data_IF_229602774648
#
_entry.id   IF_229602774648
#
_cell.length_a   1.000
_cell.length_b   1.000
_cell.length_c   1.000
_cell.angle_alpha   90.00
_cell.angle_beta   90.00
_cell.angle_gamma   90.00
#
_symmetry.space_group_name_H-M   'P 1'
#
loop_
_entity.id
_entity.type
_entity.pdbx_description
1 polymer ?
#
# COMPACT_ATOMS: atom_id res chain seq x y z
N UNK A 1 -6.38 -4.72 7.11
CA UNK A 1 -5.87 -3.32 7.89
C UNK A 1 -4.76 -2.30 7.02
N UNK A 2 -4.64 -1.71 6.66
CA UNK A 2 -3.59 -0.90 6.12
C UNK A 2 -2.19 -1.08 7.41
N UNK A 3 -1.51 -2.30 6.90
CA UNK A 3 0.00 -2.32 7.76
C UNK A 3 0.67 -1.37 7.93
N UNK A 4 0.75 -0.45 7.19
CA UNK A 4 1.74 1.19 7.19
C UNK A 4 0.79 1.63 8.42
N UNK A 5 -0.40 2.16 8.23
CA UNK A 5 -1.19 3.60 9.64
C UNK A 5 -1.14 2.23 10.68
N UNK A 6 -1.18 0.88 10.22
CA UNK A 6 -1.43 0.12 12.04
C UNK A 6 0.31 0.34 12.71
N UNK A 7 0.97 0.14 11.31
CA UNK A 7 2.53 0.55 12.21
C UNK A 7 2.50 1.81 12.74
N UNK A 8 2.05 3.04 12.33
CA UNK A 8 2.17 4.47 12.75
C UNK A 8 1.49 4.65 13.92
N UNK A 9 0.54 3.89 13.97
CA UNK A 9 0.00 4.10 15.52
C UNK A 9 0.15 3.22 16.56
N UNK A 10 0.89 1.88 16.30
CA UNK A 10 1.43 1.36 17.41
C UNK A 10 2.88 1.66 17.64
N UNK A 11 3.43 2.76 16.56
CA UNK A 11 4.16 3.26 17.40
C UNK A 11 4.45 4.34 17.98
N UNK A 12 3.51 4.88 17.82
CA UNK A 12 2.99 6.35 18.77
C UNK A 12 2.31 5.43 20.14
N UNK A 13 1.90 4.45 20.34
CA UNK A 13 1.45 4.10 21.54
C UNK A 13 2.73 3.53 22.21
N UNK A 14 3.36 2.74 21.80
CA UNK A 14 5.19 2.24 21.67
C UNK A 14 5.67 3.28 22.75
N UNK A 15 5.80 4.33 21.94
CA UNK A 15 6.30 5.91 22.69
C UNK A 15 5.80 6.09 23.62
N UNK A 16 4.46 6.11 23.62
CA UNK A 16 3.89 6.81 25.28
C UNK A 16 3.57 6.13 26.31
N UNK A 17 3.57 5.06 26.09
CA UNK A 17 3.41 3.64 26.93
C UNK A 17 4.68 3.62 27.27
N UNK A 18 5.87 3.41 26.67
CA UNK A 18 6.91 2.63 26.84
C UNK A 18 7.04 0.83 26.68
N UNK A 19 6.09 0.69 25.72
CA UNK A 19 5.69 -0.89 25.40
C UNK A 19 6.89 -1.86 24.73
N UNK A 20 7.72 -1.60 24.38
CA UNK A 20 9.07 -2.24 24.12
C UNK A 20 8.79 -3.10 22.68
N UNK A 21 7.33 -2.72 21.94
CA UNK A 21 7.25 -3.23 21.08
C UNK A 21 7.78 -3.85 19.54
N UNK A 22 8.01 -4.94 18.83
CA UNK A 22 8.73 -5.26 17.99
C UNK A 22 8.08 -4.97 16.73
N UNK A 23 8.68 -4.46 15.87
CA UNK A 23 7.83 -3.99 14.53
C UNK A 23 8.21 -5.25 13.70
N UNK A 24 8.98 -6.09 13.52
CA UNK A 24 9.93 -6.80 12.43
C UNK A 24 9.21 -7.27 11.70
N UNK A 25 7.89 -7.65 12.31
CA UNK A 25 6.82 -8.79 11.34
C UNK A 25 5.99 -7.97 10.89
N UNK A 26 5.61 -6.61 11.31
CA UNK A 26 4.46 -5.30 10.13
C UNK A 26 5.51 -4.95 9.57
N UNK A 27 6.73 -4.49 9.45
CA UNK A 27 8.11 -4.41 8.37
C UNK A 27 7.51 -5.22 7.49
N UNK A 28 8.12 -6.78 7.45
CA UNK A 28 8.28 -7.60 6.50
C UNK A 28 6.78 -7.84 5.69
N UNK A 29 5.24 -7.51 6.53
CA UNK A 29 4.24 -7.24 5.98
C UNK A 29 4.19 -6.12 4.73
N UNK A 30 4.85 -4.78 5.23
CA UNK A 30 5.31 -3.63 4.01
C UNK A 30 5.98 -3.86 3.23
N UNK A 31 7.15 -4.56 3.67
CA UNK A 31 8.15 -4.66 2.20
C UNK A 31 7.30 -5.59 1.54
N UNK A 32 6.90 -6.85 1.61
CA UNK A 32 5.82 -7.53 0.70
C UNK A 32 4.60 -7.11 -0.22
N UNK A 33 4.15 -6.44 0.92
CA UNK A 33 3.36 -5.13 -0.10
C UNK A 33 3.59 -4.44 -0.88
N UNK A 34 4.96 -3.80 -0.92
CA UNK A 34 5.32 -2.96 -1.66
C UNK A 34 5.94 -3.50 -2.88
N UNK A 35 6.96 -4.77 -2.70
CA UNK A 35 6.87 -5.38 -3.84
C UNK A 35 6.31 -6.32 -4.70
N UNK A 36 4.71 -6.83 -3.98
CA UNK A 36 3.96 -7.00 -4.98
C UNK A 36 3.42 -5.90 -5.61
N UNK A 37 2.76 -4.31 -5.15
CA UNK A 37 2.69 -3.68 -5.87
C UNK A 37 3.85 -3.26 -6.95
N UNK A 38 5.27 -3.01 -6.63
CA UNK A 38 6.12 -3.41 -7.67
C UNK A 38 5.79 -4.05 -9.10
N UNK A 39 5.26 -5.61 -8.44
CA UNK A 39 5.37 -6.46 -10.03
C UNK A 39 4.24 -6.31 -10.63
N UNK A 40 3.02 -5.98 -9.66
CA UNK A 40 1.72 -5.69 -10.26
C UNK A 40 2.21 -4.21 -11.60
N UNK A 41 3.00 -3.44 -11.05
CA UNK A 41 3.50 -2.16 -11.62
C UNK A 41 4.02 -2.22 -12.93
N UNK A 42 5.08 -3.41 -13.07
CA UNK A 42 5.68 -3.97 -13.84
C UNK A 42 4.82 -4.89 -14.90
N UNK A 43 3.64 -5.47 -14.35
CA UNK A 43 3.03 -6.03 -15.35
C UNK A 43 2.37 -5.93 -16.10
N UNK A 44 1.49 -4.26 -15.42
CA UNK A 44 0.62 -3.71 -16.25
C UNK A 44 0.70 -2.30 -16.67
N UNK A 45 1.05 -2.03 -17.84
CA UNK A 45 1.55 -0.38 -17.94
C UNK A 45 0.92 0.77 -17.79
N UNK A 46 -0.84 0.01 -17.42
CA UNK A 46 -1.91 1.04 -17.38
C UNK A 46 -2.33 1.30 -15.82
N UNK A 47 -1.99 0.02 -15.62
CA UNK A 47 -1.38 0.30 -13.63
C UNK A 47 -0.82 1.33 -13.33
N UNK A 48 0.31 1.22 -14.18
CA UNK A 48 1.69 2.18 -13.79
C UNK A 48 1.41 3.38 -13.42
N UNK A 49 0.57 3.53 -14.79
CA UNK A 49 -0.08 4.66 -15.29
C UNK A 49 -0.94 5.15 -14.21
N UNK A 50 -1.84 4.91 -13.90
CA UNK A 50 -3.25 5.11 -12.98
C UNK A 50 -1.96 5.63 -11.72
N UNK A 51 -1.46 4.67 -10.87
CA UNK A 51 -0.36 4.85 -9.66
C UNK A 51 0.01 6.33 -9.88
N UNK A 52 0.63 6.75 -10.81
CA UNK A 52 1.71 7.58 -11.29
C UNK A 52 0.38 8.99 -11.16
N UNK A 53 -1.12 8.87 -11.89
CA UNK A 53 -1.89 9.87 -11.76
C UNK A 53 -1.97 10.17 -10.30
N UNK A 54 -2.51 8.90 -9.32
CA UNK A 54 -3.11 9.16 -8.21
C UNK A 54 -1.91 9.83 -7.43
N UNK A 55 -0.96 9.77 -7.45
CA UNK A 55 0.88 10.19 -6.76
C UNK A 55 0.78 11.56 -7.30
N UNK A 56 0.18 12.08 -8.96
CA UNK A 56 0.47 13.18 -8.69
C UNK A 56 -0.99 14.17 -8.19
N UNK A 57 -1.49 13.72 -7.47
CA UNK A 57 -3.06 14.36 -6.94
C UNK A 57 -3.98 14.29 -8.13
N UNK A 58 -3.59 13.62 -9.39
CA UNK A 58 -5.04 13.84 -10.45
C UNK A 58 -6.16 12.32 -10.05
N UNK A 59 -7.30 12.81 -9.98
CA UNK A 59 -8.28 11.76 -9.85
C UNK A 59 -8.38 10.95 -11.15
N UNK A 60 -8.14 9.46 -11.20
CA UNK A 60 -8.68 8.57 -11.91
C UNK A 60 -10.18 9.36 -12.41
N UNK A 61 -10.78 8.49 -13.93
CA UNK A 61 -12.27 8.23 -14.15
C UNK A 61 -12.78 7.23 -13.32
N UNK A 62 -14.29 6.62 -13.29
CA UNK A 62 -14.85 6.01 -12.87
C UNK A 62 -14.30 4.49 -13.34
N UNK A 63 -13.93 4.72 -14.55
CA UNK A 63 -13.81 3.34 -15.61
C UNK A 63 -12.43 2.50 -15.25
N UNK A 64 -11.31 3.57 -15.14
CA UNK A 64 -9.90 3.81 -14.68
C UNK A 64 -9.61 3.32 -13.18
N UNK A 65 -10.62 3.77 -12.45
CA UNK A 65 -10.60 3.42 -10.96
C UNK A 65 -11.15 2.23 -11.06
N UNK A 66 -12.43 1.53 -11.59
CA UNK A 66 -13.21 0.22 -11.43
C UNK A 66 -11.75 -0.88 -11.95
N UNK A 67 -10.66 -0.17 -13.13
CA UNK A 67 -10.05 -1.35 -13.69
C UNK A 67 -9.03 -1.45 -12.28
N UNK A 68 -8.24 -0.42 -12.32
CA UNK A 68 -7.38 -0.05 -10.91
C UNK A 68 -7.45 -0.96 -9.42
N UNK A 69 -9.11 -0.65 -9.05
CA UNK A 69 -9.23 -1.78 -8.09
C UNK A 69 -9.52 -3.22 -8.54
N UNK A 70 -9.84 -3.46 -9.87
CA UNK A 70 -9.95 -4.72 -9.91
C UNK A 70 -8.66 -6.10 -9.64
N UNK A 71 -7.56 -5.24 -10.82
CA UNK A 71 -6.39 -5.84 -11.10
C UNK A 71 -5.95 -5.61 -9.50
N UNK A 72 -6.14 -5.03 -8.89
CA UNK A 72 -5.52 -4.84 -7.37
C UNK A 72 -5.79 -6.25 -6.74
N UNK A 73 -7.08 -6.05 -6.60
CA UNK A 73 -8.13 -7.53 -6.46
C UNK A 73 -7.58 -8.78 -6.71
N UNK A 74 -7.48 -9.25 -8.27
CA UNK A 74 -7.42 -9.94 -8.53
C UNK A 74 -6.02 -10.63 -7.94
N UNK A 75 -4.76 -9.68 -7.88
CA UNK A 75 -3.36 -9.42 -7.77
C UNK A 75 -2.73 -9.63 -6.31
N UNK A 76 -4.04 -9.44 -4.88
CA UNK A 76 -3.55 -9.58 -3.53
C UNK A 76 -4.89 -10.66 -2.98
#
# INVERSE_FOLDING_TARGET
>A
ADPIASKCILEVLDRKFELGLDFRELDLEIVKLNEDLEHLMRRDTDISRYIQMLERGIALSEDEGEKLAQEVAEFL
#
